data_IF_344008265086
#
_entry.id   IF_344008265086
#
_cell.length_a   1.000
_cell.length_b   1.000
_cell.length_c   1.000
_cell.angle_alpha   90.00
_cell.angle_beta   90.00
_cell.angle_gamma   90.00
#
_symmetry.space_group_name_H-M   'P 1'
#
loop_
_entity.id
_entity.type
_entity.pdbx_description
1 polymer ?
#
# COMPACT_ATOMS: atom_id res chain seq x y z
N UNK A 1 41.94 53.18 -14.28
CA UNK A 1 42.91 51.71 -14.66
C UNK A 1 42.71 50.49 -14.16
N UNK A 2 42.59 49.50 -15.33
CA UNK A 2 41.53 48.19 -14.83
C UNK A 2 40.18 47.63 -14.93
N UNK A 3 39.99 48.38 -16.45
CA UNK A 3 39.08 46.92 -17.25
C UNK A 3 38.69 45.75 -16.71
N UNK A 4 38.25 44.80 -15.93
CA UNK A 4 38.11 43.23 -15.99
C UNK A 4 37.02 42.97 -17.30
N UNK A 5 37.60 42.27 -17.98
CA UNK A 5 36.86 41.40 -19.09
C UNK A 5 35.93 40.28 -18.72
N UNK A 6 34.37 39.75 -19.15
CA UNK A 6 34.30 38.27 -18.75
C UNK A 6 35.06 37.47 -19.49
N UNK A 7 35.06 36.43 -18.88
CA UNK A 7 35.75 35.21 -19.35
C UNK A 7 35.09 34.08 -20.18
N UNK A 8 34.91 33.89 -21.18
CA UNK A 8 34.60 32.78 -21.99
C UNK A 8 34.08 31.43 -21.21
N UNK A 9 32.95 31.03 -21.01
CA UNK A 9 32.71 29.48 -20.34
C UNK A 9 32.44 29.38 -22.52
N UNK A 10 32.83 28.08 -22.53
CA UNK A 10 32.71 27.32 -23.76
C UNK A 10 31.77 26.22 -23.51
N UNK A 11 30.74 26.32 -24.38
CA UNK A 11 29.49 25.51 -24.29
C UNK A 11 30.05 24.32 -24.82
N UNK A 12 29.78 23.32 -24.06
CA UNK A 12 30.01 21.76 -23.98
C UNK A 12 28.57 21.18 -24.35
N UNK A 13 28.98 21.18 -25.51
CA UNK A 13 27.43 20.07 -26.63
C UNK A 13 27.51 18.91 -26.74
N UNK A 14 26.99 18.14 -25.76
CA UNK A 14 26.88 16.85 -25.94
C UNK A 14 25.84 16.37 -27.44
N UNK A 15 26.35 16.15 -28.69
CA UNK A 15 25.34 15.52 -29.16
C UNK A 15 24.33 14.39 -28.90
N UNK A 16 23.24 14.65 -28.88
CA UNK A 16 22.49 13.16 -28.68
C UNK A 16 22.47 12.05 -29.86
N UNK A 17 22.40 10.67 -29.29
CA UNK A 17 22.70 9.79 -29.87
C UNK A 17 21.64 9.74 -31.05
N UNK A 18 22.56 8.72 -32.86
CA UNK A 18 22.01 9.32 -33.55
C UNK A 18 21.58 7.17 -33.54
N UNK A 19 20.59 7.24 -33.60
CA UNK A 19 20.29 5.43 -33.77
C UNK A 19 20.73 5.23 -35.19
N UNK A 20 21.55 4.26 -35.54
CA UNK A 20 21.72 4.09 -36.70
C UNK A 20 21.32 2.30 -36.96
N UNK A 21 21.18 2.20 -38.09
CA UNK A 21 20.66 0.65 -38.64
C UNK A 21 21.01 -0.77 -38.24
N UNK A 22 22.15 -0.11 -37.17
CA UNK A 22 23.07 -1.21 -37.31
C UNK A 22 22.85 -1.70 -35.49
N UNK A 23 22.05 -0.80 -35.09
CA UNK A 23 21.72 -1.26 -33.75
C UNK A 23 20.44 -2.23 -33.85
N UNK A 24 19.75 -2.06 -34.70
CA UNK A 24 18.19 -3.13 -34.85
C UNK A 24 18.58 -4.84 -34.40
N UNK A 25 19.77 -5.07 -34.85
CA UNK A 25 20.03 -6.91 -35.37
C UNK A 25 20.80 -7.66 -34.08
N UNK A 26 20.92 -7.04 -32.97
CA UNK A 26 21.68 -7.49 -31.93
C UNK A 26 20.50 -8.37 -30.56
N UNK A 27 19.63 -8.37 -30.78
CA UNK A 27 18.43 -8.90 -29.71
C UNK A 27 17.26 -9.91 -29.83
N UNK A 28 17.88 -10.95 -31.36
CA UNK A 28 17.47 -11.90 -31.65
C UNK A 28 18.12 -13.18 -31.61
N UNK A 29 18.14 -14.23 -30.99
CA UNK A 29 18.34 -15.38 -30.95
C UNK A 29 19.47 -16.37 -30.21
N UNK A 30 19.76 -17.03 -29.35
CA UNK A 30 18.78 -18.35 -29.31
C UNK A 30 18.55 -18.90 -27.96
N UNK A 31 17.05 -19.74 -27.82
CA UNK A 31 17.27 -20.95 -27.05
C UNK A 31 18.03 -22.40 -27.33
N UNK A 32 18.57 -22.46 -25.84
CA UNK A 32 18.77 -24.04 -25.21
C UNK A 32 20.14 -25.07 -25.97
N UNK A 33 20.88 -25.08 -25.13
CA UNK A 33 21.37 -26.52 -24.16
C UNK A 33 21.15 -26.80 -22.99
N UNK A 34 20.75 -28.14 -23.01
CA UNK A 34 20.42 -28.89 -20.82
C UNK A 34 21.98 -29.11 -20.94
N UNK A 35 22.34 -29.05 -19.52
CA UNK A 35 23.98 -29.89 -18.82
C UNK A 35 23.29 -30.06 -17.42
N UNK A 36 22.84 -31.34 -17.25
CA UNK A 36 22.82 -31.68 -15.82
C UNK A 36 24.34 -31.93 -15.32
N UNK A 37 24.62 -31.63 -14.50
CA UNK A 37 26.05 -31.56 -13.51
C UNK A 37 25.43 -32.10 -11.75
N UNK A 38 25.70 -33.61 -11.96
CA UNK A 38 26.31 -34.00 -10.74
C UNK A 38 26.97 -33.74 -10.20
N UNK A 39 26.90 -33.15 -8.49
CA UNK A 39 28.14 -32.93 -7.99
C UNK A 39 27.94 -33.63 -6.78
N UNK A 40 28.40 -34.83 -6.57
CA UNK A 40 28.84 -35.56 -5.67
C UNK A 40 29.74 -34.77 -4.40
N UNK A 41 29.23 -34.19 -3.52
CA UNK A 41 29.99 -33.51 -2.40
C UNK A 41 29.59 -34.34 -1.11
N UNK A 42 30.78 -35.06 -0.66
CA UNK A 42 31.23 -35.67 0.36
C UNK A 42 30.41 -34.81 1.94
N UNK A 43 29.73 -35.52 2.93
CA UNK A 43 30.06 -35.29 3.82
C UNK A 43 30.91 -34.80 4.66
N UNK A 44 31.30 -33.81 5.34
CA UNK A 44 32.22 -33.03 6.36
C UNK A 44 31.90 -33.02 7.40
N UNK A 45 32.03 -34.17 8.62
CA UNK A 45 31.52 -33.70 9.72
C UNK A 45 32.81 -33.06 10.76
N UNK A 46 32.52 -31.97 11.02
CA UNK A 46 33.42 -30.98 11.10
C UNK A 46 33.18 -31.40 12.77
N UNK A 47 34.18 -31.85 13.90
CA UNK A 47 34.05 -31.86 15.07
C UNK A 47 35.32 -30.50 15.13
N UNK A 48 34.62 -29.59 15.91
CA UNK A 48 35.67 -27.99 16.85
C UNK A 48 35.34 -28.81 17.93
N UNK A 49 36.26 -29.68 18.41
CA UNK A 49 36.98 -29.60 19.81
C UNK A 49 37.91 -28.52 20.07
N UNK A 50 38.23 -27.00 20.85
CA UNK A 50 39.06 -26.63 21.01
C UNK A 50 39.88 -27.02 22.38
N UNK A 51 40.76 -27.39 22.11
CA UNK A 51 41.48 -27.17 23.54
C UNK A 51 42.17 -26.32 24.11
N UNK A 52 41.31 -26.32 25.23
CA UNK A 52 41.05 -25.70 26.65
C UNK A 52 40.08 -24.96 26.60
N UNK A 53 38.90 -25.01 26.23
CA UNK A 53 37.25 -24.53 26.46
C UNK A 53 37.10 -25.48 27.97
N UNK A 54 36.75 -24.75 29.54
CA UNK A 54 36.14 -25.28 30.54
C UNK A 54 35.36 -25.83 29.97
N UNK A 55 34.79 -26.73 30.40
CA UNK A 55 33.23 -26.98 30.26
C UNK A 55 32.27 -26.70 30.98
N UNK A 56 30.97 -26.47 30.71
CA UNK A 56 30.13 -25.69 31.12
C UNK A 56 30.34 -25.53 32.51
N UNK A 57 30.37 -24.78 33.54
CA UNK A 57 30.16 -24.93 35.16
C UNK A 57 28.92 -25.62 35.61
N UNK A 58 28.65 -26.62 36.11
CA UNK A 58 27.17 -26.88 36.55
C UNK A 58 26.48 -26.06 37.35
N UNK A 59 25.25 -25.80 36.94
CA UNK A 59 24.37 -24.76 37.01
C UNK A 59 24.42 -23.52 35.93
N UNK A 60 24.68 -23.81 35.11
CA UNK A 60 24.55 -22.67 33.88
C UNK A 60 23.37 -23.53 32.72
N UNK A 61 21.96 -23.05 32.76
CA UNK A 61 21.17 -23.24 31.60
C UNK A 61 20.64 -25.07 31.44
N UNK A 62 19.37 -24.57 31.60
CA UNK A 62 18.59 -25.82 31.61
C UNK A 62 18.07 -26.66 33.10
N UNK A 63 17.65 -26.22 34.03
CA UNK A 63 16.67 -26.33 35.06
C UNK A 63 15.72 -25.57 34.64
N UNK A 64 14.98 -26.46 33.69
CA UNK A 64 13.40 -25.51 33.42
C UNK A 64 12.43 -26.88 33.85
N UNK A 65 12.60 -27.78 34.82
CA UNK A 65 12.01 -28.44 35.35
C UNK A 65 10.84 -27.75 36.46
N UNK A 66 10.76 -26.81 37.27
CA UNK A 66 10.14 -25.77 37.49
C UNK A 66 9.33 -24.68 37.55
N UNK A 67 7.93 -25.45 36.98
CA UNK A 67 6.77 -24.42 37.48
C UNK A 67 6.78 -23.00 36.60
N UNK A 68 7.03 -23.00 35.36
CA UNK A 68 6.30 -21.80 34.30
C UNK A 68 5.19 -21.44 35.12
N UNK A 69 5.71 -20.04 35.93
CA UNK A 69 4.66 -19.28 36.18
C UNK A 69 4.14 -18.82 35.04
N UNK A 70 3.04 -19.43 34.76
CA UNK A 70 1.57 -19.31 33.77
C UNK A 70 1.52 -17.67 33.86
N UNK A 71 1.96 -17.33 33.27
CA UNK A 71 1.84 -16.10 32.40
C UNK A 71 0.26 -15.64 32.33
N UNK A 72 -0.28 -15.28 33.57
CA UNK A 72 -2.14 -14.99 33.49
C UNK A 72 -2.11 -14.28 32.45
N UNK A 73 -2.02 -14.35 31.09
CA UNK A 73 -2.69 -13.64 30.31
C UNK A 73 -4.14 -13.79 30.51
N UNK A 74 -4.15 -12.15 30.19
CA UNK A 74 -5.78 -11.80 30.18
C UNK A 74 -6.92 -12.87 29.64
N UNK A 75 -8.14 -12.84 29.74
CA UNK A 75 -9.05 -12.96 28.96
C UNK A 75 -9.00 -12.19 27.18
N UNK A 76 -9.18 -13.11 26.15
CA UNK A 76 -9.10 -11.96 24.60
C UNK A 76 -10.32 -11.06 24.91
N UNK A 77 -9.84 -9.97 24.60
CA UNK A 77 -10.72 -8.44 24.15
C UNK A 77 -11.95 -9.15 23.04
N UNK A 78 -12.50 -8.46 23.51
CA UNK A 78 -14.64 -8.95 22.69
C UNK A 78 -14.35 -7.20 21.59
N UNK A 79 -14.84 -7.43 20.90
CA UNK A 79 -15.07 -6.35 19.69
C UNK A 79 -16.65 -5.61 20.52
N UNK A 80 -16.13 -4.23 20.14
CA UNK A 80 -17.79 -3.35 20.78
C UNK A 80 -17.79 -3.57 22.55
N UNK A 81 -17.35 -4.76 22.76
CA UNK A 81 -17.14 -4.75 24.48
C UNK A 81 -15.93 -4.24 24.74
N UNK A 82 -15.02 -4.51 24.63
CA UNK A 82 -13.55 -3.89 25.08
C UNK A 82 -12.44 -2.83 24.00
N UNK A 83 -13.37 -3.02 22.80
CA UNK A 83 -12.20 -2.03 21.91
C UNK A 83 -13.07 -1.77 20.68
N UNK A 84 -13.55 -0.67 19.88
CA UNK A 84 -14.40 -0.61 18.70
C UNK A 84 -13.47 -0.93 17.87
N UNK A 85 -13.98 -1.58 16.76
CA UNK A 85 -12.69 -2.34 15.55
C UNK A 85 -13.13 -1.32 14.49
N UNK A 86 -11.86 -1.91 13.87
CA UNK A 86 -11.45 -1.24 12.51
C UNK A 86 -12.25 -1.24 11.55
N UNK A 87 -13.05 -0.28 10.91
CA UNK A 87 -12.78 -0.38 9.64
C UNK A 87 -12.29 -0.95 8.09
N UNK A 88 -12.04 -1.80 7.40
CA UNK A 88 -11.43 -2.14 6.52
C UNK A 88 -11.46 -1.90 4.99
N UNK A 89 -11.47 -0.67 4.59
CA UNK A 89 -12.22 -0.61 3.46
C UNK A 89 -11.80 -1.72 1.80
N UNK A 90 -12.49 -2.29 1.68
CA UNK A 90 -11.83 -3.29 0.67
C UNK A 90 -11.24 -4.74 1.25
N UNK A 91 -11.55 -4.66 2.65
CA UNK A 91 -10.22 -5.50 2.95
C UNK A 91 -11.58 -6.81 3.48
N UNK A 92 -10.67 -7.50 4.68
CA UNK A 92 -11.12 -8.59 5.22
C UNK A 92 -10.60 -8.42 6.43
N UNK A 93 -11.24 -8.94 8.11
CA UNK A 93 -10.48 -9.41 8.97
C UNK A 93 -10.21 -10.75 9.56
N UNK A 94 -9.32 -10.87 10.47
CA UNK A 94 -8.85 -12.35 10.31
C UNK A 94 -9.89 -13.13 11.23
N UNK A 95 -10.74 -14.01 11.02
CA UNK A 95 -11.55 -14.78 12.53
C UNK A 95 -10.75 -15.81 13.14
N UNK A 96 -11.69 -15.62 14.19
CA UNK A 96 -10.66 -16.19 15.90
C UNK A 96 -11.74 -17.11 16.29
N UNK A 97 -11.04 -17.68 16.94
CA UNK A 97 -11.83 -18.60 18.07
C UNK A 97 -11.26 -18.30 19.69
N UNK A 98 -11.68 -18.07 20.27
CA UNK A 98 -11.43 -18.45 22.01
C UNK A 98 -11.40 -19.91 22.19
N UNK A 99 -10.20 -20.34 22.67
CA UNK A 99 -9.24 -21.67 22.53
C UNK A 99 -9.08 -21.69 24.07
N UNK A 100 -9.99 -21.73 25.25
CA UNK A 100 -9.50 -21.73 26.38
C UNK A 100 -8.63 -20.13 26.98
N UNK A 101 -9.40 -19.19 26.72
CA UNK A 101 -8.62 -17.73 27.05
C UNK A 101 -7.22 -17.27 26.06
N UNK A 102 -7.16 -18.10 25.09
CA UNK A 102 -6.13 -17.74 23.93
C UNK A 102 -6.86 -17.61 22.55
N UNK A 103 -6.78 -16.32 21.89
CA UNK A 103 -6.94 -16.28 20.59
C UNK A 103 -6.45 -16.65 19.85
N UNK A 104 -7.77 -17.83 18.42
CA UNK A 104 -6.60 -18.64 18.28
C UNK A 104 -7.27 -18.18 16.58
N UNK A 105 -6.42 -17.97 15.55
CA UNK A 105 -6.53 -17.75 14.09
C UNK A 105 -6.50 -18.91 13.22
N UNK A 106 -6.64 -18.57 12.44
CA UNK A 106 -5.91 -19.92 10.97
C UNK A 106 -5.75 -19.05 9.88
N UNK A 107 -4.36 -18.73 9.52
CA UNK A 107 -3.65 -17.67 8.18
C UNK A 107 -3.56 -18.89 7.18
N UNK A 108 -4.12 -18.53 6.37
CA UNK A 108 -3.72 -19.73 4.97
C UNK A 108 -2.87 -18.90 3.44
N UNK A 109 -1.79 -19.25 3.63
CA UNK A 109 -0.75 -18.67 2.37
C UNK A 109 -1.55 -19.56 0.97
N UNK A 110 -1.60 -18.89 0.13
CA UNK A 110 -2.53 -19.11 -1.07
C UNK A 110 -2.26 -18.46 -2.67
N UNK A 111 -2.07 -18.91 -3.55
CA UNK A 111 -2.42 -17.79 -4.72
C UNK A 111 -4.00 -17.52 -4.42
N UNK A 112 -4.60 -16.45 -5.03
CA UNK A 112 -5.76 -15.74 -5.08
C UNK A 112 -5.75 -14.98 -6.58
N UNK A 113 -6.54 -15.16 -6.99
CA UNK A 113 -7.46 -13.90 -8.12
C UNK A 113 -7.65 -12.72 -7.91
N UNK A 114 -6.98 -12.11 -7.92
CA UNK A 114 -7.68 -10.50 -7.09
C UNK A 114 -7.63 -9.56 -8.24
N UNK A 115 -8.69 -8.62 -8.04
CA UNK A 115 -9.05 -7.69 -9.00
C UNK A 115 -8.42 -6.02 -8.34
N UNK A 116 -8.03 -5.31 -9.20
CA UNK A 116 -7.58 -4.17 -8.48
C UNK A 116 -7.83 -3.21 -8.44
N UNK A 117 -9.04 -3.11 -9.96
CA UNK A 117 -10.06 -2.11 -10.00
C UNK A 117 -10.62 -3.03 -11.47
N UNK A 118 -12.15 -2.53 -11.78
CA UNK A 118 -13.04 -2.87 -12.70
C UNK A 118 -11.89 -3.01 -14.44
N UNK A 119 -11.40 -3.91 -14.29
CA UNK A 119 -10.77 -4.03 -15.70
C UNK A 119 -9.76 -4.45 -15.98
N UNK A 120 -8.75 -4.65 -14.47
CA UNK A 120 -7.40 -5.16 -14.12
C UNK A 120 -7.17 -6.40 -13.00
N UNK A 121 -7.07 -7.74 -13.35
CA UNK A 121 -7.10 -8.70 -12.52
C UNK A 121 -5.55 -9.49 -12.40
N UNK A 122 -5.20 -9.65 -11.44
CA UNK A 122 -3.70 -10.64 -11.15
C UNK A 122 -4.07 -11.84 -10.34
N UNK A 123 -3.23 -13.19 -11.00
CA UNK A 123 -2.88 -14.04 -9.42
C UNK A 123 -2.12 -13.45 -9.25
N UNK A 124 -2.33 -12.95 -8.01
CA UNK A 124 -1.31 -12.66 -6.94
C UNK A 124 -1.06 -13.92 -5.36
N UNK A 125 -0.42 -13.38 -4.97
CA UNK A 125 -0.22 -14.54 -3.71
C UNK A 125 -0.78 -13.73 -2.33
N UNK A 126 -1.70 -14.02 -1.44
CA UNK A 126 -1.87 -13.54 -0.75
C UNK A 126 -2.76 -14.92 0.63
N UNK A 127 -3.29 -14.38 1.40
CA UNK A 127 -3.58 -14.81 2.56
C UNK A 127 -5.31 -15.09 2.95
N UNK A 128 -5.47 -15.93 3.16
CA UNK A 128 -6.92 -16.21 3.10
C UNK A 128 -8.17 -16.41 1.72
N UNK A 129 -7.52 -15.95 1.03
CA UNK A 129 -8.33 -15.91 -0.18
C UNK A 129 -8.64 -14.42 -0.40
N UNK A 130 -7.50 -13.69 0.57
CA UNK A 130 -7.23 -12.17 0.23
C UNK A 130 -5.97 -11.58 -0.21
N UNK A 131 -5.95 -9.84 -1.12
CA UNK A 131 -5.09 -9.65 -1.35
C UNK A 131 -5.36 -8.22 -1.03
N UNK A 132 -4.57 -7.09 -0.22
CA UNK A 132 -3.31 -7.73 0.91
C UNK A 132 -4.29 -8.83 2.24
N UNK A 133 -3.12 -9.40 2.74
CA UNK A 133 -3.99 -10.28 3.90
C UNK A 133 -4.85 -9.71 4.43
N UNK A 134 -5.68 -10.05 5.59
CA UNK A 134 -6.88 -9.87 6.58
C UNK A 134 -6.19 -9.55 7.69
N UNK A 135 -6.79 -8.13 8.04
CA UNK A 135 -6.23 -7.08 8.93
C UNK A 135 -6.72 -8.43 10.17
N UNK A 136 -5.56 -8.50 11.13
CA UNK A 136 -5.27 -9.14 12.36
C UNK A 136 -5.78 -8.17 13.48
N UNK A 137 -6.81 -7.99 14.28
CA UNK A 137 -7.34 -7.53 15.29
C UNK A 137 -7.11 -8.36 16.94
N UNK A 138 -6.02 -7.88 18.02
CA UNK A 138 -6.00 -8.11 19.28
C UNK A 138 -6.30 -6.90 19.95
N UNK A 139 -6.33 -7.27 21.07
CA UNK A 139 -5.93 -6.50 22.24
C UNK A 139 -4.98 -6.50 23.34
N UNK A 140 -3.99 -5.62 23.78
CA UNK A 140 -2.93 -5.26 24.65
C UNK A 140 -2.99 -6.80 25.81
N UNK A 141 -2.49 -7.48 25.67
CA UNK A 141 -2.36 -8.76 27.28
C UNK A 141 -3.15 -9.98 26.76
N UNK A 142 -3.60 -9.68 25.23
CA UNK A 142 -3.98 -11.20 24.65
C UNK A 142 -2.76 -11.97 24.20
N UNK A 143 -3.39 -13.48 24.92
CA UNK A 143 -2.92 -14.36 24.43
C UNK A 143 -3.23 -15.14 23.08
N UNK A 144 -1.99 -15.05 22.16
CA UNK A 144 -2.46 -15.44 20.74
C UNK A 144 -2.27 -16.65 20.20
N UNK A 145 -2.55 -17.31 19.73
CA UNK A 145 -2.14 -18.65 18.50
C UNK A 145 -2.49 -18.45 17.34
N UNK A 146 -1.68 -18.56 15.84
CA UNK A 146 -1.96 -18.27 15.23
C UNK A 146 -1.52 -19.92 14.34
N UNK A 147 -2.13 -20.64 13.34
CA UNK A 147 -1.89 -21.58 12.37
C UNK A 147 -1.57 -20.99 11.20
N UNK A 148 -0.49 -20.55 10.60
CA UNK A 148 -0.38 -21.00 9.42
C UNK A 148 0.06 -22.30 8.60
N UNK A 149 -0.83 -22.24 7.56
CA UNK A 149 -0.82 -22.82 6.58
C UNK A 149 -0.45 -22.74 5.60
N UNK A 150 0.75 -23.58 4.46
CA UNK A 150 1.42 -23.00 3.50
C UNK A 150 0.09 -23.61 2.73
N UNK A 151 -0.42 -22.66 0.89
CA UNK A 151 -0.53 -23.80 0.06
C UNK A 151 -0.29 -23.08 -1.30
N UNK A 152 0.81 -22.45 -0.88
CA UNK A 152 1.72 -21.65 -2.04
C UNK A 152 2.11 -22.94 -3.13
N UNK A 153 3.05 -23.22 -4.00
CA UNK A 153 4.09 -24.01 -4.30
C UNK A 153 5.25 -23.52 -4.22
N UNK A 154 5.48 -22.76 -3.51
CA UNK A 154 7.21 -22.26 -2.41
C UNK A 154 6.82 -22.41 -0.93
N UNK A 155 8.05 -22.73 -0.77
CA UNK A 155 8.29 -22.49 1.05
C UNK A 155 8.18 -20.87 1.68
N UNK A 156 7.57 -20.61 2.47
CA UNK A 156 6.87 -19.88 3.05
C UNK A 156 7.39 -19.04 4.53
N UNK A 157 7.35 -18.19 4.92
CA UNK A 157 6.74 -18.06 6.74
C UNK A 157 6.39 -16.57 6.78
N UNK A 158 5.59 -16.18 8.33
CA UNK A 158 5.29 -15.04 8.24
C UNK A 158 5.79 -14.09 9.50
N UNK A 159 6.28 -13.36 9.15
CA UNK A 159 7.07 -12.34 9.96
C UNK A 159 6.31 -11.05 11.02
N UNK A 160 5.46 -11.08 12.05
CA UNK A 160 5.07 -9.47 12.99
C UNK A 160 5.76 -8.32 13.02
N UNK A 161 5.42 -7.33 11.81
CA UNK A 161 6.59 -6.59 11.49
C UNK A 161 5.86 -5.57 12.84
N UNK A 162 6.71 -5.01 13.81
CA UNK A 162 6.59 -3.99 14.57
C UNK A 162 6.27 -4.79 16.28
N UNK A 163 5.59 -5.89 15.86
CA UNK A 163 5.30 -6.40 17.20
C UNK A 163 6.15 -6.98 18.34
N UNK A 164 6.08 -7.24 19.71
CA UNK A 164 6.94 -7.32 20.50
C UNK A 164 6.58 -8.95 21.24
N UNK A 165 7.74 -9.74 20.31
CA UNK A 165 7.18 -10.90 21.04
C UNK A 165 8.63 -11.94 20.95
N UNK A 166 8.58 -13.40 21.81
CA UNK A 166 9.96 -13.98 22.02
C UNK A 166 10.67 -14.42 20.87
N UNK A 167 12.29 -14.47 20.15
CA UNK A 167 12.71 -14.13 19.24
C UNK A 167 12.20 -15.55 18.45
N UNK A 168 11.72 -16.49 19.01
CA UNK A 168 11.90 -17.78 18.49
C UNK A 168 10.43 -18.11 17.54
N UNK A 169 9.20 -16.66 18.03
CA UNK A 169 7.95 -16.86 17.18
C UNK A 169 8.04 -15.89 15.92
N UNK A 170 9.27 -15.18 15.85
CA UNK A 170 9.91 -14.03 14.78
C UNK A 170 9.16 -13.89 13.32
N UNK A 171 9.30 -15.43 12.86
CA UNK A 171 9.11 -15.46 11.32
C UNK A 171 10.27 -15.69 10.20
N UNK A 172 11.53 -15.32 10.78
CA UNK A 172 12.43 -14.92 9.60
C UNK A 172 12.90 -16.98 9.51
N UNK A 173 12.82 -17.13 8.09
CA UNK A 173 13.17 -18.39 7.54
C UNK A 173 15.20 -18.58 7.44
N UNK A 174 15.17 -19.78 8.05
CA UNK A 174 16.74 -19.88 8.51
C UNK A 174 17.48 -19.33 9.82
N UNK A 175 16.92 -18.04 10.41
CA UNK A 175 17.13 -17.58 11.58
C UNK A 175 16.55 -17.95 12.66
N UNK A 176 15.19 -17.77 12.70
CA UNK A 176 14.42 -17.60 13.78
C UNK A 176 13.34 -18.96 14.07
N UNK A 177 13.27 -19.64 12.37
CA UNK A 177 12.55 -20.72 12.46
C UNK A 177 13.11 -21.42 10.75
N UNK A 178 12.80 -22.84 10.93
CA UNK A 178 12.64 -23.16 9.35
C UNK A 178 11.53 -22.85 8.72
N UNK A 179 11.85 -22.76 7.23
CA UNK A 179 10.74 -22.27 6.03
C UNK A 179 9.33 -23.05 6.36
N UNK A 180 8.18 -22.61 6.16
CA UNK A 180 7.07 -23.73 6.27
C UNK A 180 6.66 -24.21 4.60
N UNK A 181 7.32 -25.25 4.42
CA UNK A 181 7.00 -25.85 3.47
C UNK A 181 5.86 -25.92 2.73
N UNK A 182 5.45 -26.13 1.53
CA UNK A 182 4.06 -26.22 0.88
C UNK A 182 3.25 -27.57 0.98
N UNK A 183 2.46 -27.17 2.04
CA UNK A 183 1.51 -28.21 2.73
C UNK A 183 1.58 -28.35 4.26
N UNK A 184 2.77 -27.78 4.46
CA UNK A 184 2.54 -27.58 5.86
C UNK A 184 1.60 -26.51 7.09
N UNK A 185 1.90 -26.55 7.99
CA UNK A 185 1.16 -25.59 9.00
C UNK A 185 1.94 -25.73 10.14
N UNK A 186 2.52 -24.16 10.54
CA UNK A 186 3.14 -23.82 11.92
C UNK A 186 2.09 -23.46 13.02
N UNK A 187 2.96 -23.48 13.96
CA UNK A 187 2.08 -22.67 15.27
C UNK A 187 2.89 -21.21 15.53
N UNK A 188 2.52 -20.33 15.70
CA UNK A 188 3.14 -19.15 16.41
C UNK A 188 2.18 -18.90 17.49
N UNK A 189 3.15 -18.60 18.59
CA UNK A 189 1.95 -18.41 20.04
C UNK A 189 2.44 -17.84 21.37
N UNK A 190 2.42 -16.50 21.18
CA UNK A 190 2.53 -15.19 22.15
C UNK A 190 1.52 -14.62 22.83
N UNK A 191 2.11 -13.73 23.81
CA UNK A 191 1.46 -12.90 24.40
C UNK A 191 1.61 -11.09 23.85
N UNK A 192 0.59 -10.32 23.53
CA UNK A 192 0.77 -9.49 23.13
C UNK A 192 1.13 -8.10 24.18
N UNK A 193 2.22 -7.94 24.13
CA UNK A 193 2.19 -7.03 25.18
C UNK A 193 2.29 -5.17 25.08
N UNK A 194 1.90 -4.99 24.27
CA UNK A 194 2.38 -3.45 23.30
C UNK A 194 0.65 -3.12 22.66
N UNK A 195 0.53 -1.94 22.68
CA UNK A 195 -1.03 -1.33 21.87
C UNK A 195 -0.65 -0.37 20.39
N UNK A 196 -1.00 -0.29 19.85
CA UNK A 196 -0.41 0.41 18.26
C UNK A 196 -0.83 -0.42 17.03
N UNK A 197 -0.19 0.68 15.72
CA UNK A 197 -0.52 -0.43 15.20
C UNK A 197 1.04 -1.12 14.24
N UNK A 198 0.89 -2.38 13.95
CA UNK A 198 2.50 -3.10 13.39
C UNK A 198 1.32 -3.82 12.04
N UNK A 199 1.91 -4.50 11.78
CA UNK A 199 1.79 -4.93 9.63
C UNK A 199 2.38 -6.89 10.36
N UNK A 200 1.73 -7.74 8.95
CA UNK A 200 2.59 -9.00 9.46
C UNK A 200 2.63 -9.14 7.57
N UNK A 201 3.98 -10.03 7.40
CA UNK A 201 4.49 -9.91 5.94
C UNK A 201 5.05 -11.36 5.66
N UNK A 202 5.22 -12.30 4.37
CA UNK A 202 6.09 -12.95 4.40
C UNK A 202 7.64 -12.44 4.71
N UNK A 203 8.56 -13.54 5.05
CA UNK A 203 9.76 -13.39 5.72
C UNK A 203 10.42 -14.76 5.01
N UNK A 204 9.98 -14.95 3.71
CA UNK A 204 10.64 -16.44 3.13
C UNK A 204 10.66 -15.64 1.60
N UNK A 205 11.67 -15.41 0.23
CA UNK A 205 11.91 -15.10 -0.72
C UNK A 205 10.78 -13.60 -0.54
N UNK A 206 11.38 -12.26 0.48
CA UNK A 206 10.78 -11.78 0.85
C UNK A 206 10.19 -10.61 -0.54
N UNK A 207 11.18 -10.48 -1.36
CA UNK A 207 11.18 -9.28 -2.38
C UNK A 207 9.93 -10.14 -3.37
N UNK A 208 10.38 -11.02 -3.55
CA UNK A 208 8.98 -12.55 -4.58
C UNK A 208 7.61 -12.20 -3.59
N UNK A 209 7.72 -12.12 -2.82
CA UNK A 209 6.70 -12.59 -1.93
C UNK A 209 5.83 -11.59 -1.66
N UNK A 210 6.26 -10.52 -1.12
CA UNK A 210 5.58 -9.25 -0.53
C UNK A 210 5.10 -8.70 -1.62
N UNK A 211 5.95 -8.75 -3.35
CA UNK A 211 5.54 -8.08 -4.15
C UNK A 211 4.73 -8.74 -5.22
N UNK A 212 4.32 -9.99 -4.53
CA UNK A 212 3.13 -10.49 -5.12
C UNK A 212 2.16 -10.52 -4.24
N UNK A 213 2.22 -9.49 -3.45
CA UNK A 213 1.22 -9.09 -2.29
C UNK A 213 0.90 -9.67 -0.93
N UNK A 214 1.99 -10.51 -0.34
CA UNK A 214 1.69 -11.41 0.98
C UNK A 214 2.37 -10.58 1.98
N UNK A 215 1.82 -9.60 2.34
CA UNK A 215 1.44 -8.36 3.17
C UNK A 215 0.17 -8.03 3.71
N UNK A 216 -0.11 -7.76 5.15
CA UNK A 216 -1.52 -7.34 5.93
C UNK A 216 -1.48 -6.34 7.09
N UNK A 217 -2.32 -6.28 7.45
CA UNK A 217 -1.96 -5.17 9.12
C UNK A 217 -2.54 -6.00 10.38
N UNK A 218 -1.76 -5.61 11.16
CA UNK A 218 -1.51 -5.85 12.87
C UNK A 218 -2.05 -4.63 13.71
N UNK A 219 -3.30 -5.09 13.78
CA UNK A 219 -4.29 -3.95 15.09
C UNK A 219 -3.97 -4.50 16.25
N UNK A 220 -3.17 -3.29 17.23
CA UNK A 220 -3.73 -3.86 18.77
C UNK A 220 -4.15 -2.72 19.29
N UNK A 221 -5.51 -3.15 20.25
CA UNK A 221 -6.12 -1.93 20.73
C UNK A 221 -5.63 -1.82 22.16
N UNK A 222 -5.43 -0.80 22.70
CA UNK A 222 -5.03 -0.80 24.42
C UNK A 222 -6.02 -1.09 24.92
N UNK A 223 -5.60 -2.21 26.17
CA UNK A 223 -6.24 -2.84 26.91
C UNK A 223 -7.35 -1.74 27.64
N UNK A 224 -6.77 -0.55 28.09
CA UNK A 224 -6.92 0.36 28.85
C UNK A 224 -6.84 2.17 27.88
N UNK A 225 -7.80 1.77 26.96
CA UNK A 225 -7.71 3.11 26.20
C UNK A 225 -7.65 4.39 27.36
N UNK A 226 -6.38 5.64 26.27
CA UNK A 226 -6.43 6.84 27.12
C UNK A 226 -6.46 8.07 25.96
N UNK A 227 -7.51 9.01 26.67
CA UNK A 227 -7.73 10.38 25.50
C UNK A 227 -8.96 9.95 25.37
N UNK A 228 -9.96 10.83 24.26
CA UNK A 228 -11.36 10.90 23.41
C UNK A 228 -11.52 9.69 22.92
N UNK A 229 -12.67 9.18 23.25
CA UNK A 229 -13.18 7.72 22.10
C UNK A 229 -13.47 8.42 20.82
N UNK A 230 -12.92 7.14 20.01
CA UNK A 230 -12.70 7.00 18.81
C UNK A 230 -14.24 6.66 18.69
N UNK A 231 -15.21 7.24 17.41
CA UNK A 231 -15.96 6.91 16.71
C UNK A 231 -15.79 6.37 15.41
N UNK A 232 -14.92 6.32 14.42
CA UNK A 232 -14.73 5.13 13.67
C UNK A 232 -13.11 5.46 13.40
N UNK A 233 -12.94 3.79 12.93
CA UNK A 233 -11.02 3.89 13.46
C UNK A 233 -10.93 2.96 11.91
N UNK A 234 -9.94 3.32 10.64
CA UNK A 234 -10.31 2.74 9.50
C UNK A 234 -8.25 2.16 9.41
N UNK A 235 -7.95 1.12 8.77
CA UNK A 235 -6.83 0.63 8.22
C UNK A 235 -6.84 -0.11 7.23
N UNK A 236 -5.65 1.34 6.56
CA UNK A 236 -5.34 1.39 5.32
C UNK A 236 -3.89 0.76 5.30
N UNK A 237 -3.88 -0.38 4.34
CA UNK A 237 -2.28 -0.94 3.64
C UNK A 237 -1.80 -0.02 2.35
N UNK A 238 -1.29 0.54 2.45
CA UNK A 238 0.06 1.25 1.14
C UNK A 238 0.81 -0.01 0.40
N UNK A 239 0.51 -0.14 -0.50
CA UNK A 239 1.06 -1.09 -1.77
C UNK A 239 1.59 -0.49 -3.26
N UNK A 240 2.70 -1.13 -3.25
CA UNK A 240 2.96 -0.72 -5.34
C UNK A 240 3.14 -1.89 -5.90
N UNK A 241 2.93 -2.08 -7.13
CA UNK A 241 2.99 -2.83 -7.81
C UNK A 241 3.07 -3.08 -9.26
N UNK A 242 4.05 -3.84 -10.17
CA UNK A 242 4.10 -3.71 -11.57
C UNK A 242 3.59 -4.73 -11.90
N UNK A 243 2.66 -4.45 -13.45
CA UNK A 243 1.86 -4.82 -13.68
C UNK A 243 1.73 -4.37 -15.54
N UNK A 244 2.24 -5.07 -16.26
CA UNK A 244 2.30 -4.57 -17.56
C UNK A 244 0.60 -4.75 -18.11
N UNK A 245 0.23 -3.93 -18.97
CA UNK A 245 -0.86 -3.98 -19.98
C UNK A 245 -1.22 -5.81 -20.47
N UNK A 246 -2.39 -6.35 -20.43
CA UNK A 246 -2.74 -6.94 -21.12
C UNK A 246 -1.82 -8.52 -20.52
N UNK A 247 -1.46 -8.44 -19.04
CA UNK A 247 -0.68 -9.32 -18.20
C UNK A 247 -1.31 -9.62 -16.71
N UNK A 248 -1.27 -10.81 -16.67
CA UNK A 248 -2.20 -11.34 -15.17
C UNK A 248 -1.45 -11.98 -13.81
N UNK A 249 -0.15 -11.03 -14.13
CA UNK A 249 0.91 -11.73 -12.85
C UNK A 249 1.34 -10.35 -12.64
N UNK A 250 1.92 -9.75 -11.13
CA UNK A 250 2.62 -9.09 -11.09
C UNK A 250 4.40 -9.25 -11.10
N UNK A 251 5.31 -8.29 -11.65
CA UNK A 251 6.71 -7.97 -11.63
C UNK A 251 7.24 -8.38 -10.69
N UNK A 252 7.22 -9.31 -9.68
CA UNK A 252 8.28 -9.19 -8.08
C UNK A 252 9.57 -8.57 -8.97
N UNK A 253 10.47 -8.71 -9.95
CA UNK A 253 11.77 -8.06 -10.12
C UNK A 253 11.95 -6.64 -10.96
N UNK A 254 10.54 -6.17 -10.65
CA UNK A 254 10.55 -4.82 -11.00
C UNK A 254 11.14 -4.05 -9.88
N UNK A 255 12.07 -3.45 -9.62
CA UNK A 255 12.68 -2.37 -8.58
C UNK A 255 12.45 -1.03 -7.93
N UNK A 256 11.82 -0.26 -9.71
CA UNK A 256 11.86 1.39 -9.32
C UNK A 256 10.65 1.67 -10.27
N UNK A 257 10.21 1.26 -11.02
CA UNK A 257 9.27 1.40 -12.14
C UNK A 257 7.68 0.94 -11.87
N UNK A 258 7.44 1.26 -10.86
CA UNK A 258 5.80 0.54 -10.36
C UNK A 258 4.86 1.40 -11.16
N UNK A 259 3.54 0.82 -11.20
CA UNK A 259 2.71 1.20 -12.02
C UNK A 259 1.30 1.36 -11.37
N UNK A 260 0.74 0.44 -10.55
CA UNK A 260 0.02 0.63 -9.89
C UNK A 260 0.26 0.30 -8.26
N UNK A 261 -0.43 1.41 -8.11
CA UNK A 261 -0.54 1.93 -6.51
C UNK A 261 -1.91 2.14 -5.84
N UNK A 262 -1.67 1.37 -4.38
CA UNK A 262 -2.93 0.66 -4.24
C UNK A 262 -3.26 1.37 -2.56
N UNK A 263 -4.63 1.25 -2.14
CA UNK A 263 -4.98 0.98 -0.98
C UNK A 263 -5.45 0.13 -0.47
N UNK A 264 -5.54 -0.54 0.23
CA UNK A 264 -5.59 -2.03 0.49
C UNK A 264 -6.02 -3.58 -0.70
N UNK A 265 -4.93 -3.09 -1.73
CA UNK A 265 -4.89 -3.20 -3.17
C UNK A 265 -6.02 -3.29 -3.65
N UNK A 266 -6.16 -1.98 -3.61
CA UNK A 266 -7.62 -1.54 -5.03
C UNK A 266 -6.83 -0.32 -5.46
N UNK A 267 -6.82 -0.07 -6.97
CA UNK A 267 -6.24 1.23 -7.33
C UNK A 267 -7.72 1.97 -7.08
N UNK A 268 -7.97 3.10 -7.17
CA UNK A 268 -8.85 4.28 -8.03
C UNK A 268 -9.09 3.83 -9.56
N UNK A 269 -10.67 3.65 -10.18
CA UNK A 269 -11.85 3.72 -9.30
C UNK A 269 -12.65 2.37 -8.43
N UNK A 270 -11.56 1.27 -7.94
CA UNK A 270 -12.07 0.26 -7.31
C UNK A 270 -12.04 0.35 -5.86
N UNK A 271 -11.44 1.45 -5.72
CA UNK A 271 -11.05 1.79 -3.96
C UNK A 271 -12.68 2.10 -3.14
N UNK A 272 -13.06 1.25 -2.46
CA UNK A 272 -14.31 1.97 -1.47
C UNK A 272 -13.83 3.75 -0.78
N UNK A 273 -15.23 3.93 -0.55
CA UNK A 273 -15.11 5.49 0.21
C UNK A 273 -15.07 4.97 1.89
N UNK A 274 -14.13 6.54 2.67
CA UNK A 274 -14.32 6.26 3.39
C UNK A 274 -15.99 6.61 4.21
N UNK A 275 -16.89 6.42 4.91
CA UNK A 275 -18.23 7.21 4.90
C UNK A 275 -17.75 6.75 6.99
N UNK A 276 -18.34 8.63 6.98
CA UNK A 276 -18.22 8.71 8.47
C UNK A 276 -19.44 10.25 8.79
N UNK A 277 -19.99 9.66 9.95
CA UNK A 277 -20.73 11.16 10.34
C UNK A 277 -19.93 12.22 10.62
N UNK A 278 -21.10 13.45 10.28
CA UNK A 278 -20.78 14.83 10.97
C UNK A 278 -20.48 14.46 12.76
N UNK A 279 -19.18 15.17 13.18
CA UNK A 279 -18.97 14.67 14.15
C UNK A 279 -17.87 13.56 14.78
N UNK A 280 -18.40 12.79 14.15
CA UNK A 280 -17.14 11.69 15.16
C UNK A 280 -15.71 12.12 14.88
N UNK A 281 -15.49 11.47 15.85
CA UNK A 281 -13.75 11.13 15.71
C UNK A 281 -13.24 10.15 14.93
N UNK A 282 -12.44 10.77 14.17
CA UNK A 282 -12.04 9.62 12.95
C UNK A 282 -10.11 9.52 13.21
N UNK A 283 -10.44 7.89 13.24
CA UNK A 283 -8.79 7.77 12.98
C UNK A 283 -8.60 6.86 11.93
N UNK A 284 -6.97 6.83 11.10
CA UNK A 284 -6.93 6.30 9.77
C UNK A 284 -5.77 5.75 10.14
N UNK A 285 -5.67 4.67 10.38
CA UNK A 285 -4.21 3.96 10.10
C UNK A 285 -3.60 3.52 8.55
N UNK A 286 -2.39 3.63 8.87
CA UNK A 286 -1.73 3.59 7.87
C UNK A 286 -0.67 2.68 7.85
N UNK A 287 -0.32 1.41 7.47
CA UNK A 287 0.75 0.80 7.05
C UNK A 287 1.53 0.73 5.82
N UNK A 288 2.65 0.72 5.53
CA UNK A 288 3.17 0.78 3.88
C UNK A 288 4.32 -0.09 3.98
N UNK A 289 4.21 -1.03 3.11
CA UNK A 289 5.13 -1.74 2.78
C UNK A 289 5.29 -2.28 1.29
N UNK A 290 5.17 -1.31 0.42
CA UNK A 290 5.44 -1.03 -0.46
C UNK A 290 7.05 -1.23 -0.62
N UNK A 291 7.83 -1.70 -1.64
CA UNK A 291 9.19 -1.96 -2.33
C UNK A 291 10.35 -1.10 -2.14
N UNK A 292 9.43 0.21 -2.74
CA UNK A 292 10.56 1.72 -2.90
C UNK A 292 9.83 2.57 -1.70
N UNK A 293 8.84 2.84 -2.57
CA UNK A 293 8.19 4.03 -2.09
C UNK A 293 7.58 4.65 -0.78
N UNK A 294 7.74 5.55 -0.17
CA UNK A 294 6.90 6.41 0.53
C UNK A 294 5.89 7.03 0.36
N UNK A 295 4.67 7.23 1.24
CA UNK A 295 3.43 7.85 0.44
C UNK A 295 2.86 8.79 1.33
N UNK A 296 3.14 10.15 1.07
CA UNK A 296 2.51 11.50 1.41
C UNK A 296 0.93 11.19 0.92
N UNK A 297 0.52 10.81 1.81
CA UNK A 297 -1.05 10.58 2.00
C UNK A 297 -1.87 12.08 2.48
N UNK A 298 -2.44 13.11 1.70
CA UNK A 298 -3.18 14.37 1.81
C UNK A 298 -4.73 13.74 2.00
N UNK A 299 -4.75 14.94 3.16
CA UNK A 299 -6.76 14.38 3.48
C UNK A 299 -7.09 16.04 2.89
N UNK A 300 -8.28 16.41 2.01
CA UNK A 300 -8.68 17.34 1.63
C UNK A 300 -9.95 17.95 3.25
N UNK A 301 -9.96 19.16 3.01
CA UNK A 301 -11.20 19.57 4.01
C UNK A 301 -10.63 19.26 5.49
N UNK A 302 -9.48 18.72 5.90
CA UNK A 302 -9.06 18.61 7.22
C UNK A 302 -7.89 18.71 7.74
N UNK A 303 -7.44 19.72 8.87
CA UNK A 303 -6.02 19.14 9.56
C UNK A 303 -6.71 18.65 10.68
N UNK A 304 -5.39 17.22 10.53
CA UNK A 304 -5.69 16.17 11.59
C UNK A 304 -4.06 16.18 12.50
N UNK A 305 -4.08 15.75 13.70
CA UNK A 305 -2.40 15.49 14.37
C UNK A 305 -2.48 13.67 14.07
N UNK A 306 -1.35 13.37 14.05
CA UNK A 306 -0.25 12.28 14.15
C UNK A 306 -0.36 11.70 15.02
N UNK A 307 -1.21 10.56 15.76
CA UNK A 307 -0.84 10.19 16.73
C UNK A 307 -0.51 8.88 17.29
N UNK A 308 0.02 7.68 15.83
CA UNK A 308 0.39 6.89 16.64
C UNK A 308 1.76 6.86 15.55
N UNK A 309 2.63 6.20 15.91
CA UNK A 309 3.73 5.32 14.73
C UNK A 309 4.11 4.33 15.11
N UNK A 310 5.53 3.52 14.66
CA UNK A 310 5.61 2.29 14.52
C UNK A 310 5.73 2.22 15.46
N UNK A 311 6.37 3.04 16.64
CA UNK A 311 7.01 2.57 18.01
C UNK A 311 5.64 3.03 19.14
N UNK A 312 3.85 2.72 18.21
CA UNK A 312 3.16 3.36 19.39
C UNK A 312 2.82 4.53 19.74
N UNK A 313 1.81 4.89 20.61
CA UNK A 313 1.35 5.96 20.93
C UNK A 313 2.22 6.86 21.53
N UNK A 314 1.76 8.41 20.18
CA UNK A 314 2.70 9.58 20.77
C UNK A 314 2.21 9.97 22.14
N UNK A 315 2.89 10.45 22.66
CA UNK A 315 2.53 11.83 24.06
C UNK A 315 1.68 12.92 23.77
N UNK A 316 0.69 13.36 24.08
CA UNK A 316 -0.35 14.03 23.62
C UNK A 316 0.79 15.45 23.46
N UNK A 317 1.38 15.52 24.23
CA UNK A 317 1.90 17.06 23.99
C UNK A 317 3.31 16.83 22.61
N UNK A 318 3.59 15.72 22.22
CA UNK A 318 4.72 15.99 21.71
C UNK A 318 3.35 15.33 19.88
N UNK A 319 2.53 15.18 20.00
CA UNK A 319 1.70 15.18 18.58
C UNK A 319 1.63 16.46 17.94
N UNK A 320 1.59 16.37 16.60
CA UNK A 320 1.47 17.72 15.73
C UNK A 320 0.21 17.31 14.49
N UNK A 321 -0.14 19.08 14.52
CA UNK A 321 -1.18 19.36 13.26
C UNK A 321 -0.36 19.21 12.21
N UNK A 322 -1.14 18.54 11.12
CA UNK A 322 -0.56 18.39 9.65
C UNK A 322 -2.01 18.18 8.55
N UNK A 323 -1.84 18.10 7.19
CA UNK A 323 -3.09 18.26 6.72
C UNK A 323 -2.52 16.76 5.09
N UNK A 324 -1.11 16.27 5.06
CA UNK A 324 -0.43 15.63 4.43
C UNK A 324 0.30 14.73 5.34
N UNK A 325 0.37 13.30 5.40
CA UNK A 325 1.00 12.37 6.75
C UNK A 325 2.18 11.39 5.79
N UNK A 326 2.98 11.92 5.74
CA UNK A 326 4.51 10.94 4.92
C UNK A 326 4.23 9.73 5.97
N UNK A 327 3.87 8.57 5.08
CA UNK A 327 4.19 7.14 5.10
C UNK A 327 5.36 6.39 5.18
N UNK A 328 6.37 6.35 5.49
CA UNK A 328 7.63 5.17 4.77
C UNK A 328 7.28 4.33 5.31
N UNK A 329 8.46 3.71 3.91
CA UNK A 329 8.37 2.10 4.10
C UNK A 329 8.78 1.48 4.92
N UNK A 330 7.86 0.41 5.31
CA UNK A 330 8.40 -0.51 6.41
C UNK A 330 7.76 0.35 7.94
N UNK A 331 7.03 1.68 7.51
CA UNK A 331 6.33 2.15 8.82
C UNK A 331 4.81 2.16 8.88
N UNK A 332 4.82 2.47 9.81
CA UNK A 332 2.75 2.69 10.45
C UNK A 332 2.71 4.16 10.66
N UNK A 333 1.57 4.75 10.16
CA UNK A 333 0.84 6.74 10.86
C UNK A 333 -0.34 6.28 11.34
N UNK A 334 -0.56 6.72 12.49
CA UNK A 334 -1.75 6.95 12.23
C UNK A 334 -2.45 8.72 13.03
N UNK A 335 -3.40 8.94 11.51
CA UNK A 335 -3.90 10.37 12.00
C UNK A 335 -5.15 10.41 12.97
N UNK A 336 -5.32 11.02 13.09
CA UNK A 336 -6.89 11.50 14.05
C UNK A 336 -7.67 13.08 13.67
N UNK A 337 -8.40 13.08 13.75
CA UNK A 337 -9.53 14.73 13.35
C UNK A 337 -10.99 14.26 13.48
N UNK A 338 -11.42 15.49 13.87
CA UNK A 338 -12.93 15.43 13.96
C UNK A 338 -13.82 15.88 12.36
N UNK A 339 -14.61 14.82 12.12
CA UNK A 339 -15.29 14.91 10.77
C UNK A 339 -16.42 16.11 10.99
N UNK A 340 -16.10 17.64 11.55
CA UNK A 340 -17.08 18.69 11.32
C UNK A 340 -17.61 19.57 10.10
N UNK A 341 -16.83 19.09 8.86
CA UNK A 341 -17.46 19.69 7.64
C UNK A 341 -18.11 18.16 6.70
N UNK A 342 -19.37 18.45 6.61
CA UNK A 342 -19.69 17.94 5.74
C UNK A 342 -19.40 17.77 3.89
N UNK A 343 -18.96 17.04 3.17
CA UNK A 343 -18.86 16.79 1.89
C UNK A 343 -18.16 15.78 1.55
N UNK A 344 -17.79 15.71 0.04
CA UNK A 344 -17.16 14.44 -0.83
C UNK A 344 -16.01 15.00 -0.75
N UNK A 345 -15.06 14.64 0.34
CA UNK A 345 -13.40 15.22 0.35
C UNK A 345 -12.55 14.34 -0.16
N UNK A 346 -11.05 14.56 -0.82
CA UNK A 346 -10.50 13.78 -1.80
C UNK A 346 -9.65 13.07 -0.64
N UNK A 347 -9.18 12.20 -0.33
CA UNK A 347 -7.72 11.69 0.33
C UNK A 347 -6.89 11.10 -0.70
N UNK A 348 -5.75 11.16 -1.02
CA UNK A 348 -5.16 10.59 -1.97
C UNK A 348 -2.92 10.61 -1.63
N UNK A 349 -2.21 10.01 -2.26
CA UNK A 349 -1.05 10.17 -1.88
C UNK A 349 -0.67 11.53 -3.27
N UNK A 350 0.12 12.19 -2.59
CA UNK A 350 0.51 13.27 -3.07
C UNK A 350 1.73 13.14 -3.86
N UNK A 351 2.60 12.43 -4.28
CA UNK A 351 3.19 12.13 -5.27
C UNK A 351 2.39 12.28 -6.55
N UNK A 352 2.41 12.66 -7.90
CA UNK A 352 1.92 12.86 -8.48
C UNK A 352 1.94 12.09 -9.41
N UNK A 353 2.56 11.02 -9.48
CA UNK A 353 2.60 9.93 -10.33
C UNK A 353 1.74 8.61 -9.73
N UNK A 354 1.71 8.75 -8.21
CA UNK A 354 1.12 7.62 -7.62
C UNK A 354 -0.58 7.94 -7.53
N UNK A 355 -0.99 9.08 -7.93
CA UNK A 355 -2.66 9.09 -8.76
C UNK A 355 -2.51 8.72 -10.15
N UNK A 356 -1.83 8.44 -10.36
CA UNK A 356 -1.98 7.75 -12.03
C UNK A 356 -1.87 6.25 -12.18
N UNK A 357 -2.88 5.25 -12.64
CA UNK A 357 -3.14 4.29 -13.31
C UNK A 357 -2.10 3.62 -13.86
N UNK A 358 -1.63 2.28 -14.70
CA UNK A 358 -0.43 2.21 -15.68
C UNK A 358 0.17 2.85 -16.42
N UNK A 359 0.95 4.02 -15.82
CA UNK A 359 1.85 5.07 -16.55
C UNK A 359 3.14 4.26 -17.24
N UNK A 360 2.77 4.60 -18.64
CA UNK A 360 4.28 4.54 -19.01
C UNK A 360 4.88 5.30 -18.70
N UNK A 361 6.69 4.85 -18.26
CA UNK A 361 7.13 6.24 -18.30
C UNK A 361 8.16 6.79 -19.56
N UNK A 362 8.38 6.05 -20.93
CA UNK A 362 8.88 6.14 -21.58
C UNK A 362 7.98 6.75 -22.91
N UNK A 363 6.73 7.24 -22.45
CA UNK A 363 6.03 8.31 -22.94
C UNK A 363 6.65 9.78 -23.53
N UNK A 364 6.77 10.24 -24.61
CA UNK A 364 7.28 11.21 -25.05
C UNK A 364 6.58 12.44 -24.57
N UNK A 365 6.90 13.40 -23.97
CA UNK A 365 6.33 14.73 -23.72
C UNK A 365 5.44 15.52 -24.84
N UNK A 366 4.26 15.54 -24.94
CA UNK A 366 3.87 15.76 -25.84
C UNK A 366 2.91 17.40 -25.84
N UNK A 367 2.84 17.83 -24.18
CA UNK A 367 2.54 19.37 -24.24
C UNK A 367 3.09 20.05 -24.86
N UNK A 368 1.78 20.61 -25.47
CA UNK A 368 2.08 22.13 -26.62
C UNK A 368 2.35 21.36 -27.99
N UNK A 369 2.64 20.21 -28.67
CA UNK A 369 3.08 19.54 -29.58
C UNK A 369 1.57 19.78 -30.36
N UNK A 370 1.76 20.85 -31.36
CA UNK A 370 0.45 20.57 -32.54
C UNK A 370 0.60 19.66 -33.68
N UNK A 371 -0.12 18.35 -33.49
CA UNK A 371 -0.12 17.49 -34.51
C UNK A 371 -0.76 17.59 -35.78
N UNK A 372 -1.30 18.95 -36.36
CA UNK A 372 -2.10 18.83 -37.38
C UNK A 372 -2.40 17.89 -38.11
N UNK A 373 -2.48 17.74 -39.27
CA UNK A 373 -2.80 16.42 -39.77
C UNK A 373 -2.53 15.04 -39.59
N UNK A 374 -1.70 14.95 -38.57
CA UNK A 374 -0.93 14.15 -38.32
C UNK A 374 -1.73 12.75 -38.32
N UNK A 375 -2.77 13.26 -36.99
CA UNK A 375 -3.75 11.81 -36.92
C UNK A 375 -4.25 11.79 -37.91
N UNK A 376 -4.57 12.26 -38.71
CA UNK A 376 -5.79 11.90 -40.47
C UNK A 376 -4.56 11.80 -40.92
N UNK A 377 -3.63 11.74 -41.37
CA UNK A 377 -2.31 10.51 -42.28
C UNK A 377 -2.08 9.31 -41.44
N UNK A 378 -2.12 9.25 -40.16
CA UNK A 378 -1.71 8.25 -39.34
C UNK A 378 -3.15 6.94 -39.06
N UNK A 379 -4.11 7.62 -38.79
CA UNK A 379 -5.46 6.94 -38.55
C UNK A 379 -5.71 5.63 -39.81
N UNK A 380 -5.47 6.28 -41.06
CA UNK A 380 -6.17 5.09 -42.02
C UNK A 380 -4.86 3.60 -41.92
N UNK A 381 -3.86 3.89 -41.34
CA UNK A 381 -2.71 2.85 -41.15
C UNK A 381 -2.67 2.09 -39.96
N UNK A 382 -2.89 2.97 -38.81
CA UNK A 382 -3.24 2.51 -37.30
C UNK A 382 -4.59 3.42 -36.76
N UNK A 383 -5.70 2.20 -37.03
CA UNK A 383 -7.08 2.43 -36.92
C UNK A 383 -6.49 2.67 -34.81
N UNK A 384 -6.88 3.65 -34.38
CA UNK A 384 -6.92 4.25 -33.09
C UNK A 384 -5.88 5.22 -32.70
N UNK A 385 -5.07 5.61 -33.46
CA UNK A 385 -4.16 6.06 -33.53
C UNK A 385 -4.59 7.58 -32.84
N UNK A 386 -4.41 8.54 -32.00
CA UNK A 386 -4.70 9.92 -31.75
C UNK A 386 -3.23 10.39 -30.67
N UNK A 387 -3.45 11.41 -31.27
CA UNK A 387 -2.28 12.07 -30.06
C UNK A 387 -2.67 12.76 -28.67
N UNK A 388 -2.08 11.89 -27.69
CA UNK A 388 -2.55 12.00 -26.67
C UNK A 388 -1.33 13.30 -25.24
N UNK A 389 -1.76 13.68 -24.42
CA UNK A 389 -1.28 14.92 -23.52
C UNK A 389 -0.85 15.70 -23.83
N UNK A 390 -1.21 16.73 -24.91
CA UNK A 390 -1.41 17.73 -25.64
C UNK A 390 -1.68 19.01 -25.09
N UNK A 391 -2.73 18.89 -24.31
CA UNK A 391 -3.14 19.77 -23.38
C UNK A 391 -3.30 19.37 -21.77
N UNK A 392 -2.44 18.34 -21.38
CA UNK A 392 -2.25 17.89 -20.24
C UNK A 392 -3.11 16.45 -20.19
N UNK A 393 -2.99 15.26 -18.89
CA UNK A 393 -3.40 13.94 -19.07
C UNK A 393 -4.93 14.15 -18.62
N UNK A 394 -5.85 15.46 -18.00
CA UNK A 394 -7.10 15.58 -18.03
C UNK A 394 -8.09 15.00 -19.32
N UNK A 395 -7.65 15.01 -20.35
CA UNK A 395 -8.04 15.19 -21.71
C UNK A 395 -8.43 13.32 -22.07
N UNK A 396 -7.88 12.61 -21.04
CA UNK A 396 -7.54 11.04 -20.43
C UNK A 396 -8.83 10.38 -20.49
N UNK A 397 -9.63 11.74 -19.61
CA UNK A 397 -10.65 11.21 -18.64
C UNK A 397 -12.07 10.91 -19.59
N UNK A 398 -12.17 11.60 -20.57
CA UNK A 398 -13.28 11.93 -21.54
C UNK A 398 -13.07 10.41 -22.55
N UNK A 399 -11.94 9.67 -22.30
CA UNK A 399 -11.91 8.69 -23.55
C UNK A 399 -11.89 7.07 -22.77
N UNK A 400 -12.70 7.08 -22.25
CA UNK A 400 -12.94 5.93 -21.62
C UNK A 400 -14.00 4.77 -23.08
N UNK A 401 -14.36 5.30 -23.91
CA UNK A 401 -14.64 4.95 -25.18
C UNK A 401 -13.50 3.80 -25.99
N UNK A 402 -12.50 4.41 -25.78
CA UNK A 402 -11.45 3.56 -26.24
C UNK A 402 -11.05 2.47 -26.60
N UNK A 403 -11.11 1.51 -27.05
CA UNK A 403 -10.67 -0.07 -26.26
C UNK A 403 -8.87 0.41 -25.94
N UNK A 404 -9.10 -0.10 -24.30
CA UNK A 404 -8.25 -0.19 -24.03
C UNK A 404 -7.61 -2.01 -23.78
N UNK A 405 -5.95 -1.90 -23.96
CA UNK A 405 -5.59 -3.73 -23.98
C UNK A 405 -6.30 -4.02 -22.53
N UNK A 406 -6.17 -5.76 -23.24
CA UNK A 406 -7.55 -6.38 -21.94
C UNK A 406 -6.32 -6.53 -21.07
N UNK A 407 -7.16 -6.43 -20.16
CA UNK A 407 -6.32 -6.76 -18.59
C UNK A 407 -5.99 -5.59 -18.72
N UNK A 408 -6.37 -4.11 -18.65
CA UNK A 408 -5.64 -2.65 -18.08
C UNK A 408 -6.76 -2.03 -17.68
N UNK A 409 -6.36 -1.15 -17.13
CA UNK A 409 -7.30 -0.01 -16.42
C UNK A 409 -6.43 1.61 -16.83
N UNK A 410 -7.74 2.25 -17.01
CA UNK A 410 -7.74 3.55 -17.71
C UNK A 410 -6.77 4.74 -16.53
N UNK A 411 -5.72 5.23 -17.30
CA UNK A 411 -4.52 6.50 -16.58
C UNK A 411 -5.45 6.97 -15.45
N UNK A 412 -6.13 7.52 -15.75
CA UNK A 412 -6.85 8.58 -14.59
C UNK A 412 -8.09 8.15 -14.89
N UNK A 413 -9.15 8.29 -13.53
CA UNK A 413 -10.74 8.34 -13.54
C UNK A 413 -11.57 7.64 -12.73
N UNK A 414 -12.68 8.48 -12.59
CA UNK A 414 -13.49 7.67 -12.13
C UNK A 414 -14.62 8.89 -12.31
N UNK A 415 -16.08 8.53 -12.37
CA UNK A 415 -17.07 9.26 -13.09
C UNK A 415 -17.67 10.12 -11.86
N UNK A 416 -16.98 11.50 -11.67
CA UNK A 416 -17.48 12.19 -10.51
C UNK A 416 -19.11 12.95 -10.71
N UNK A 417 -19.54 13.64 -9.90
CA UNK A 417 -20.95 14.17 -9.80
C UNK A 417 -20.93 15.72 -10.76
N UNK A 418 -20.06 15.83 -10.91
CA UNK A 418 -19.39 17.67 -11.79
C UNK A 418 -18.75 17.08 -12.68
N UNK A 419 -17.88 16.61 -12.82
CA UNK A 419 -16.94 15.90 -14.26
C UNK A 419 -15.91 14.71 -13.86
N UNK A 420 -15.40 14.18 -14.66
CA UNK A 420 -14.38 12.76 -14.71
C UNK A 420 -13.46 13.28 -13.68
N UNK A 421 -13.29 12.43 -12.50
CA UNK A 421 -12.46 12.84 -11.55
C UNK A 421 -11.10 12.46 -12.46
N UNK A 422 -9.91 13.18 -12.75
CA UNK A 422 -8.74 13.00 -13.36
C UNK A 422 -7.41 12.37 -12.62
N UNK A 423 -7.79 11.54 -11.28
CA UNK A 423 -7.13 10.89 -10.19
C UNK A 423 -7.25 9.13 -10.31
N UNK A 424 -6.14 8.63 -10.42
CA UNK A 424 -5.89 6.88 -10.07
C UNK A 424 -5.61 6.32 -9.10
N UNK A 425 -5.17 5.26 -8.78
CA UNK A 425 -3.90 4.61 -7.97
C UNK A 425 -4.44 5.00 -7.04
N UNK A 426 -3.86 5.59 -6.02
CA UNK A 426 -3.93 6.09 -4.53
C UNK A 426 -4.34 6.67 -4.27
N UNK A 427 -5.74 6.74 -4.18
CA UNK A 427 -7.13 7.90 -4.23
C UNK A 427 -8.49 7.16 -3.45
N UNK A 428 -8.94 7.63 -2.70
CA UNK A 428 -10.38 7.44 -2.46
C UNK A 428 -11.27 8.57 -1.97
N UNK A 429 -12.31 8.84 -1.87
CA UNK A 429 -12.98 9.70 -1.44
C UNK A 429 -13.58 9.80 0.33
N UNK A 430 -13.04 10.32 1.38
CA UNK A 430 -14.48 10.55 2.78
C UNK A 430 -15.21 11.18 2.39
N UNK A 431 -16.43 10.52 2.69
CA UNK A 431 -17.53 10.76 2.68
C UNK A 431 -18.31 10.92 4.13
N UNK A 432 -18.50 12.60 4.21
CA UNK A 432 -19.00 12.67 5.80
C UNK A 432 -20.50 13.49 5.57
N UNK A 433 -21.47 12.81 6.48
CA UNK A 433 -22.86 12.97 6.12
C UNK A 433 -23.26 13.60 7.52
N UNK A 434 -24.39 14.84 7.76
CA UNK A 434 -24.73 14.90 8.66
C UNK A 434 -25.56 13.85 9.51
N UNK A 435 -25.98 12.57 8.50
CA UNK A 435 -26.81 11.46 9.10
C UNK A 435 -26.80 10.80 8.70
N UNK A 436 -26.26 9.52 8.76
CA UNK A 436 -26.04 8.30 8.08
C UNK A 436 -27.12 7.00 8.42
N UNK A 437 -27.78 6.40 7.74
CA UNK A 437 -28.70 5.32 8.07
C UNK A 437 -27.92 4.00 7.71
N UNK A 438 -26.74 3.59 7.73
CA UNK A 438 -25.49 2.75 7.27
C UNK A 438 -24.16 3.49 7.24
N UNK A 439 -23.32 2.23 7.06
CA UNK A 439 -22.01 2.57 6.35
C UNK A 439 -21.43 2.27 5.01
N UNK A 440 -22.70 1.79 4.52
CA UNK A 440 -23.00 1.42 2.56
C UNK A 440 -22.45 3.22 2.25
N UNK A 441 -21.81 3.20 1.05
CA UNK A 441 -22.07 4.56 -0.16
C UNK A 441 -23.31 5.36 -0.15
N UNK A 442 -23.34 6.31 0.86
CA UNK A 442 -24.28 7.59 0.86
C UNK A 442 -24.57 8.02 -0.54
N UNK A 443 -23.73 7.55 -1.45
CA UNK A 443 -23.99 8.62 -2.91
C UNK A 443 -23.57 9.76 -2.96
N UNK A 444 -23.60 10.64 -3.66
CA UNK A 444 -22.58 12.29 -3.66
C UNK A 444 -23.19 13.04 -2.76
N UNK A 445 -22.08 13.67 -2.28
CA UNK A 445 -22.68 15.07 -1.60
C UNK A 445 -23.28 16.11 -2.60
N UNK A 446 -24.40 16.81 -1.93
CA UNK A 446 -25.21 18.00 -2.82
C UNK A 446 -24.70 19.04 -2.07
N UNK A 447 -24.08 20.23 -2.86
CA UNK A 447 -23.41 21.29 -2.32
C UNK A 447 -24.72 22.37 -1.75
N UNK A 448 -24.72 22.71 -0.87
CA UNK A 448 -26.06 23.89 -0.43
C UNK A 448 -25.40 24.82 -1.57
N UNK A 449 -26.17 26.00 -1.86
CA UNK A 449 -26.70 26.91 -2.61
C UNK A 449 -25.92 27.56 -2.05
N UNK A 450 -24.81 28.26 -3.21
CA UNK A 450 -23.76 29.23 -2.83
C UNK A 450 -22.40 28.51 -2.33
N UNK A 451 -22.18 27.35 -2.34
CA UNK A 451 -21.34 26.75 -1.90
C UNK A 451 -20.09 25.88 -2.96
N UNK A 452 -20.65 26.10 -3.77
CA UNK A 452 -20.58 25.59 -5.03
C UNK A 452 -19.74 26.52 -5.93
N UNK A 453 -18.67 26.48 -5.93
CA UNK A 453 -17.92 26.95 -7.28
C UNK A 453 -18.50 26.87 -8.71
N UNK A 454 -18.71 28.09 -9.36
CA UNK A 454 -19.34 28.24 -10.72
C UNK A 454 -18.76 29.09 -11.77
N UNK A 455 -19.11 28.81 -13.16
CA UNK A 455 -18.43 29.78 -13.81
C UNK A 455 -18.52 31.34 -13.45
N UNK A 456 -17.78 32.02 -13.54
CA UNK A 456 -17.94 33.74 -13.53
C UNK A 456 -18.59 34.33 -14.65
N UNK A 457 -19.32 34.87 -13.90
CA UNK A 457 -20.09 35.78 -15.02
C UNK A 457 -19.41 37.10 -15.74
N UNK A 458 -19.10 37.57 -16.88
CA UNK A 458 -18.86 38.76 -17.10
C UNK A 458 -19.12 40.06 -16.57
N UNK A 459 -20.56 40.62 -16.14
CA UNK A 459 -21.04 41.48 -14.76
C UNK A 459 -20.21 41.39 -13.65
N UNK A 460 -19.80 39.96 -12.94
CA UNK A 460 -19.31 39.81 -12.14
C UNK A 460 -17.97 40.34 -11.95
N UNK A 461 -17.25 39.67 -13.31
CA UNK A 461 -15.77 40.07 -13.71
C UNK A 461 -15.60 41.67 -13.60
N UNK A 462 -16.51 41.81 -14.52
CA UNK A 462 -16.84 43.76 -15.08
C UNK A 462 -16.53 44.14 -13.65
N UNK A 463 -17.42 44.13 -12.83
CA UNK A 463 -17.75 44.50 -11.08
C UNK A 463 -16.47 44.41 -10.08
N UNK A 464 -15.98 43.51 -10.36
CA UNK A 464 -14.23 43.40 -9.87
C UNK A 464 -13.44 43.73 -10.30
N UNK A 465 -13.48 44.44 -11.47
CA UNK A 465 -12.43 45.29 -11.98
C UNK A 465 -11.36 43.93 -12.68
N UNK A 466 -11.73 42.82 -13.21
CA UNK A 466 -11.21 41.78 -13.40
C UNK A 466 -11.35 42.01 -15.05
N UNK A 467 -10.00 42.16 -15.95
CA UNK A 467 -10.15 41.86 -17.42
C UNK A 467 -9.46 40.46 -17.87
N UNK A 468 -9.99 39.89 -18.38
CA UNK A 468 -9.63 38.44 -18.21
C UNK A 468 -8.37 37.99 -19.60
N UNK A 469 -8.78 39.35 -20.38
CA UNK A 469 -7.75 39.85 -22.19
C UNK A 469 -6.75 40.30 -21.29
N UNK A 470 -6.64 40.61 -20.20
CA UNK A 470 -5.25 41.09 -19.72
C UNK A 470 -4.38 40.50 -18.63
N UNK A 471 -2.92 40.00 -18.65
CA UNK A 471 -2.28 38.82 -18.08
C UNK A 471 -1.78 39.13 -17.11
#
# INVERSE_FOLDING_TARGET
>A
MSTMKPTDETEDTHPAPVLTRRGLLARTGATLATGALLMHGRTAQAQSSVPGAKGPREGSAADTGGKTARQSHLPPGREGRDYRPVVVPNGAKLPWKDVGGVKVFHLVAQEVEHEFAPGLKALCWGYNGHVHGPTIEVVEGDRVRFYVTNRLPASTTVHWHGILLPSGMDGVGGLNQKAIAPGETYKYEFTVRQSGTGMYHSHHDEMTQMAMGMVGMFVIHPRKPVGPRIDRDFAIMLHEWRIDPGTRRPDPNEMTDFNILTMNAKAFPGTEPLVVRKGERVRIRFGNLSAMDHHPIHLHGFQFRITETDGGRIQESAQWPETTVLVPTGSTRTIEFVADEPGDWAMHCHMTHHVMNQMGHDIPNMIGVKPGGLDAKVRPLLPGYMTMGQTGMGDMGGMHHMPMPANSIPMVGGKGPYDEITMGGMFTILKVRDRLDGYGDPGWYTAPPGTLAQLAHDDELRRDGIDVGTP
#
